data_IF_758173840371
#
_entry.id   IF_758173840371
#
_cell.length_a   1.000
_cell.length_b   1.000
_cell.length_c   1.000
_cell.angle_alpha   90.00
_cell.angle_beta   90.00
_cell.angle_gamma   90.00
#
_symmetry.space_group_name_H-M   'P 1'
#
loop_
_entity.id
_entity.type
_entity.pdbx_description
1 polymer ?
#
# COMPACT_ATOMS: atom_id res chain seq x y z
N UNK A 1 -6.49 -4.52 -9.59
CA UNK A 1 -6.01 -6.16 -9.78
C UNK A 1 -6.96 -6.91 -10.40
N UNK A 2 -8.23 -6.54 -9.85
CA UNK A 2 -9.07 -7.10 -10.49
C UNK A 2 -9.54 -7.36 -12.17
N UNK A 3 -9.67 -5.65 -12.36
CA UNK A 3 -9.20 -5.94 -13.99
C UNK A 3 -8.32 -6.03 -14.65
N UNK A 4 -7.40 -6.13 -14.58
CA UNK A 4 -6.17 -7.07 -14.85
C UNK A 4 -5.68 -8.47 -14.96
N UNK A 5 -6.85 -9.12 -14.08
CA UNK A 5 -7.38 -10.76 -14.26
C UNK A 5 -8.29 -10.78 -15.14
N UNK A 6 -8.93 -9.79 -15.20
CA UNK A 6 -9.69 -10.42 -16.84
C UNK A 6 -9.26 -9.92 -17.67
N UNK A 7 -8.34 -8.90 -17.83
CA UNK A 7 -7.59 -9.01 -18.92
C UNK A 7 -7.11 -10.10 -20.36
N UNK A 8 -7.90 -10.18 -20.90
CA UNK A 8 -7.58 -11.45 -21.97
C UNK A 8 -5.56 -11.23 -23.32
N UNK A 9 -5.53 -9.61 -23.04
CA UNK A 9 -4.83 -9.39 -24.36
C UNK A 9 -3.76 -8.34 -23.67
N UNK A 10 -2.10 -9.10 -24.11
CA UNK A 10 -1.33 -8.51 -23.65
C UNK A 10 -0.86 -6.84 -23.40
N UNK A 11 -1.46 -6.53 -24.41
CA UNK A 11 -1.63 -4.90 -24.19
C UNK A 11 -1.99 -4.08 -23.44
N UNK A 12 -3.38 -4.60 -23.31
CA UNK A 12 -4.72 -4.24 -22.31
C UNK A 12 -3.69 -4.38 -20.82
N UNK A 13 -2.81 -5.36 -20.69
CA UNK A 13 -2.37 -5.77 -19.07
C UNK A 13 -0.85 -4.71 -19.18
N UNK A 14 -0.33 -4.68 -20.33
CA UNK A 14 0.48 -3.47 -20.57
C UNK A 14 0.47 -1.83 -20.22
N UNK A 15 -1.09 -1.69 -20.68
CA UNK A 15 -1.55 -0.43 -20.83
C UNK A 15 -1.86 0.21 -19.30
N UNK A 16 -2.53 -1.10 -18.40
CA UNK A 16 -2.99 -1.04 -17.00
C UNK A 16 -2.17 -1.12 -15.88
N UNK A 17 -0.93 -1.74 -16.31
CA UNK A 17 0.20 -1.64 -15.83
C UNK A 17 0.95 -0.46 -15.81
N UNK A 18 1.04 0.31 -16.95
CA UNK A 18 1.62 2.00 -16.90
C UNK A 18 0.63 2.82 -16.49
N UNK A 19 -0.86 2.69 -16.35
CA UNK A 19 -2.05 3.20 -15.76
C UNK A 19 -1.70 3.53 -14.02
N UNK A 20 -1.09 2.22 -13.66
CA UNK A 20 -1.22 1.40 -12.21
C UNK A 20 0.48 2.22 -11.63
N UNK A 21 1.49 2.21 -12.39
CA UNK A 21 2.76 3.61 -12.32
C UNK A 21 2.30 4.78 -12.43
N UNK A 22 1.60 5.47 -13.16
CA UNK A 22 1.07 6.37 -13.23
C UNK A 22 0.56 6.87 -11.62
N UNK A 23 -0.54 6.13 -10.91
CA UNK A 23 -1.11 6.35 -10.02
C UNK A 23 0.05 6.06 -8.98
N UNK A 24 0.64 5.46 -8.62
CA UNK A 24 2.27 4.96 -7.92
C UNK A 24 2.39 5.98 -7.51
N UNK A 25 2.63 7.29 -7.56
CA UNK A 25 3.11 8.42 -7.20
C UNK A 25 2.60 8.80 -6.20
N UNK A 26 1.16 8.30 -5.67
CA UNK A 26 0.77 8.29 -4.18
C UNK A 26 1.72 7.78 -3.02
N UNK A 27 2.11 6.74 -3.25
CA UNK A 27 2.88 6.06 -2.03
C UNK A 27 3.57 7.27 -1.12
N UNK A 28 4.99 7.63 -1.87
CA UNK A 28 5.46 8.89 -1.44
C UNK A 28 4.88 9.87 -0.85
N UNK A 29 3.84 10.32 -1.42
CA UNK A 29 2.84 11.34 -0.79
C UNK A 29 2.33 10.85 0.44
N UNK A 30 2.09 9.60 0.51
CA UNK A 30 1.54 9.01 2.01
C UNK A 30 2.13 9.28 2.72
N UNK A 31 3.06 8.47 2.02
CA UNK A 31 4.73 8.83 3.19
C UNK A 31 5.00 9.76 3.88
N UNK A 32 5.05 11.05 3.21
CA UNK A 32 5.21 12.31 3.61
C UNK A 32 4.44 12.73 4.04
N UNK A 33 2.83 12.44 4.47
CA UNK A 33 1.73 13.02 4.88
C UNK A 33 2.02 12.11 6.59
N UNK A 34 2.40 10.81 6.23
CA UNK A 34 2.75 10.07 7.96
C UNK A 34 3.81 11.43 8.54
N UNK A 35 4.64 11.34 7.78
CA UNK A 35 5.84 11.88 8.66
C UNK A 35 5.62 13.19 9.15
N UNK A 36 4.88 13.84 8.02
CA UNK A 36 4.46 15.13 8.71
C UNK A 36 3.52 15.22 9.85
N UNK A 37 2.79 14.33 9.70
CA UNK A 37 1.82 13.89 10.55
C UNK A 37 2.20 13.17 12.14
N UNK A 38 3.32 12.33 12.04
CA UNK A 38 3.23 12.02 13.35
C UNK A 38 4.43 12.84 14.11
N UNK A 39 4.75 12.95 15.40
CA UNK A 39 5.38 13.64 16.37
C UNK A 39 6.70 12.94 15.90
N UNK A 40 8.07 13.84 15.93
CA UNK A 40 9.11 13.56 15.92
C UNK A 40 10.06 12.16 16.43
N UNK A 41 9.06 12.51 17.94
CA UNK A 41 9.62 11.46 18.50
C UNK A 41 9.25 10.29 18.27
N UNK A 42 8.44 9.84 17.64
CA UNK A 42 7.49 8.16 17.32
C UNK A 42 7.83 8.01 16.10
N UNK A 43 8.19 9.06 14.88
CA UNK A 43 7.92 9.14 13.10
C UNK A 43 8.93 7.88 12.71
N UNK A 44 9.96 7.57 13.48
CA UNK A 44 11.09 6.64 13.05
C UNK A 44 10.36 5.30 13.16
N UNK A 45 9.74 5.34 14.79
CA UNK A 45 8.72 3.73 14.78
C UNK A 45 7.45 4.00 13.94
N UNK A 46 6.76 4.52 13.48
CA UNK A 46 5.79 4.51 12.55
C UNK A 46 6.01 4.25 11.21
N UNK A 47 7.29 5.02 10.67
CA UNK A 47 7.96 4.68 9.14
C UNK A 47 8.44 3.26 9.39
N UNK A 48 9.17 2.81 10.31
CA UNK A 48 9.91 1.59 10.90
C UNK A 48 8.52 0.15 10.34
N UNK A 49 7.62 0.51 11.53
CA UNK A 49 6.03 -0.38 10.85
C UNK A 49 6.09 -0.85 9.50
N UNK A 50 5.74 0.26 8.97
CA UNK A 50 5.62 0.52 7.76
C UNK A 50 6.07 0.14 6.62
N UNK A 51 7.86 0.03 6.48
CA UNK A 51 8.65 -0.16 5.89
C UNK A 51 8.86 -1.94 6.30
N UNK A 52 8.66 -1.89 7.12
CA UNK A 52 9.29 -3.74 7.74
C UNK A 52 7.49 -4.27 7.13
N UNK A 53 6.76 -3.77 6.91
CA UNK A 53 5.35 -4.23 6.62
C UNK A 53 5.56 -4.52 5.24
N UNK A 54 6.01 -3.66 4.34
CA UNK A 54 6.71 -3.22 3.23
C UNK A 54 7.41 -4.12 2.27
N UNK A 55 8.52 -4.29 3.18
CA UNK A 55 9.38 -5.34 2.95
C UNK A 55 9.27 -6.50 3.04
N UNK A 56 8.51 -7.29 4.24
CA UNK A 56 7.57 -8.67 4.28
C UNK A 56 6.55 -8.63 3.56
N UNK A 57 5.83 -7.62 3.28
CA UNK A 57 4.71 -8.09 1.74
C UNK A 57 5.75 -8.00 0.70
N UNK A 58 6.95 -7.41 0.08
CA UNK A 58 7.88 -7.80 -1.04
C UNK A 58 8.11 -9.21 -1.40
N UNK A 59 8.75 -9.78 0.40
CA UNK A 59 9.40 -11.17 0.23
C UNK A 59 8.45 -12.15 0.15
N UNK A 60 7.17 -12.09 0.97
CA UNK A 60 6.09 -12.63 0.62
C UNK A 60 4.88 -13.27 -0.51
N UNK A 61 5.02 -11.70 -1.01
CA UNK A 61 4.53 -11.70 -1.92
C UNK A 61 4.87 -12.24 -2.99
N UNK A 62 6.02 -12.37 -3.90
CA UNK A 62 6.62 -13.28 -4.78
C UNK A 62 6.74 -14.93 -4.26
N UNK A 63 7.05 -15.45 -3.28
CA UNK A 63 6.93 -16.41 -2.74
C UNK A 63 5.46 -17.29 -3.08
N UNK A 64 4.57 -16.32 -2.14
CA UNK A 64 3.59 -17.26 -2.58
C UNK A 64 3.15 -16.98 -4.13
N UNK A 65 2.80 -15.90 -4.14
CA UNK A 65 2.22 -15.78 -6.03
C UNK A 65 3.28 -16.57 -7.01
N UNK A 66 4.10 -16.91 -6.59
CA UNK A 66 5.10 -17.46 -7.16
C UNK A 66 4.88 -19.64 -7.30
N UNK A 67 4.50 -19.65 -6.39
CA UNK A 67 3.87 -20.92 -6.10
C UNK A 67 2.75 -21.16 -6.08
N UNK A 68 1.82 -20.37 -6.28
CA UNK A 68 0.32 -20.38 -6.76
C UNK A 68 0.39 -20.34 -8.22
N UNK A 69 1.15 -19.27 -8.64
CA UNK A 69 1.26 -19.47 -10.08
C UNK A 69 1.93 -20.97 -11.42
N UNK A 70 2.75 -21.56 -10.71
CA UNK A 70 3.39 -22.79 -10.67
C UNK A 70 2.39 -24.15 -10.70
N UNK A 71 1.57 -23.84 -9.86
CA UNK A 71 0.81 -25.21 -9.83
C UNK A 71 -0.74 -25.01 -10.66
N UNK A 72 -1.28 -23.22 -11.09
CA UNK A 72 -2.68 -23.09 -11.32
C UNK A 72 -2.47 -22.52 -12.72
N UNK A 73 -1.16 -21.53 -12.79
CA UNK A 73 -1.51 -20.70 -13.42
C UNK A 73 -1.17 -18.98 -13.23
N UNK A 74 -0.96 -18.00 -13.89
CA UNK A 74 -1.26 -16.77 -13.19
C UNK A 74 -2.44 -16.10 -12.82
N UNK A 75 -3.69 -16.58 -13.83
CA UNK A 75 -4.93 -15.80 -13.79
C UNK A 75 -5.42 -16.08 -12.22
N UNK A 76 -5.24 -17.23 -11.48
CA UNK A 76 -6.37 -17.21 -9.97
C UNK A 76 -5.27 -16.51 -9.02
N UNK A 77 -3.98 -16.39 -9.44
CA UNK A 77 -3.30 -15.51 -8.87
C UNK A 77 -3.47 -14.10 -8.50
N UNK A 78 -4.15 -13.80 -9.81
CA UNK A 78 -4.98 -12.35 -9.90
C UNK A 78 -5.70 -11.96 -9.02
N UNK A 79 -6.71 -12.98 -8.86
CA UNK A 79 -8.28 -13.22 -8.17
C UNK A 79 -7.78 -13.01 -6.40
N UNK A 80 -6.51 -14.35 -6.47
CA UNK A 80 -6.22 -14.35 -4.81
C UNK A 80 -6.11 -12.46 -4.21
N UNK A 81 -4.88 -12.12 -4.93
CA UNK A 81 -4.36 -11.05 -5.04
C UNK A 81 -5.40 -9.28 -4.61
N UNK A 82 -6.57 -9.75 -5.71
CA UNK A 82 -8.08 -8.88 -5.74
C UNK A 82 -8.06 -9.17 -4.04
N UNK A 83 -9.13 -10.68 -3.83
CA UNK A 83 -9.34 -10.64 -2.78
C UNK A 83 -9.03 -10.52 -1.91
N UNK A 84 -7.22 -9.92 -1.17
CA UNK A 84 -6.27 -9.93 -0.12
C UNK A 84 -6.45 -8.55 0.06
N UNK A 85 -6.71 -7.78 -1.60
CA UNK A 85 -6.80 -6.38 -1.43
C UNK A 85 -7.85 -6.05 -1.05
N UNK A 86 -9.00 -6.71 -1.17
CA UNK A 86 -10.57 -6.01 -1.06
C UNK A 86 -10.79 -6.43 0.65
N UNK A 87 -10.19 -7.62 1.21
CA UNK A 87 -10.37 -7.81 2.66
C UNK A 87 -9.94 -6.96 3.16
N UNK A 88 -8.44 -6.35 2.72
CA UNK A 88 -7.28 -5.01 3.61
C UNK A 88 -8.17 -4.09 3.50
N UNK A 89 -8.92 -3.77 2.42
CA UNK A 89 -9.82 -2.87 2.29
C UNK A 89 -10.71 -2.92 3.32
N UNK A 90 -11.43 -3.63 3.74
CA UNK A 90 -13.04 -4.05 4.56
C UNK A 90 -12.17 -3.97 5.78
N UNK A 91 -11.23 -4.75 6.59
CA UNK A 91 -10.16 -4.57 7.52
C UNK A 91 -10.01 -3.00 7.79
N UNK A 92 -9.43 -2.22 6.95
CA UNK A 92 -9.27 -0.94 6.88
C UNK A 92 -10.76 0.06 6.92
N UNK A 93 -11.58 -0.20 6.32
CA UNK A 93 -13.04 0.70 6.82
C UNK A 93 -13.54 0.35 8.18
N UNK A 94 -13.85 -1.22 8.38
CA UNK A 94 -14.05 -1.75 9.99
C UNK A 94 -13.22 -1.28 11.16
N UNK A 95 -11.72 -1.30 10.98
CA UNK A 95 -10.70 -1.16 11.85
C UNK A 95 -10.80 0.69 12.04
N UNK A 96 -10.41 1.20 10.97
CA UNK A 96 -10.23 2.55 10.91
C UNK A 96 -11.84 3.64 10.86
N UNK A 97 -12.22 2.42 11.87
CA UNK A 97 -13.14 3.43 12.97
C UNK A 97 -12.80 4.07 13.67
N UNK A 98 -13.04 5.73 13.26
CA UNK A 98 -11.87 6.84 14.04
C UNK A 98 -12.38 6.54 15.58
N UNK A 99 -11.88 5.84 15.94
CA UNK A 99 -11.64 6.51 17.37
C UNK A 99 -11.18 7.51 17.75
N UNK A 100 -11.94 8.97 17.50
CA UNK A 100 -11.50 10.30 17.75
C UNK A 100 -10.41 10.47 18.89
N UNK A 101 -9.40 9.97 18.64
CA UNK A 101 -8.40 10.44 19.69
C UNK A 101 -7.25 11.28 18.72
N UNK A 102 -7.34 12.52 18.89
CA UNK A 102 -6.81 13.76 18.52
C UNK A 102 -5.07 13.82 18.75
N UNK A 103 -4.61 13.54 17.41
CA UNK A 103 -3.39 14.17 17.69
C UNK A 103 -3.12 15.58 16.93
N UNK A 104 -4.28 16.41 16.82
CA UNK A 104 -3.93 17.75 16.44
C UNK A 104 -3.00 18.47 17.46
N UNK A 105 -1.81 18.15 17.31
CA UNK A 105 -0.58 18.83 17.99
C UNK A 105 0.59 18.65 17.84
N UNK A 106 1.11 19.19 16.92
CA UNK A 106 2.32 20.38 17.69
C UNK A 106 3.34 20.62 16.47
N UNK A 107 3.17 22.18 16.59
CA UNK A 107 4.20 23.11 15.63
C UNK A 107 4.73 23.04 14.08
N UNK A 108 3.98 24.06 13.13
CA UNK A 108 3.22 25.34 12.91
C UNK A 108 4.34 26.29 14.09
N UNK A 109 5.92 26.07 14.22
CA UNK A 109 6.86 27.18 14.29
C UNK A 109 8.52 26.41 14.34
N UNK A 110 8.82 26.22 13.45
CA UNK A 110 10.27 26.50 12.93
C UNK A 110 10.43 26.85 11.08
N UNK A 111 9.89 28.30 10.93
CA UNK A 111 10.23 29.08 9.89
C UNK A 111 10.40 30.17 10.18
N UNK A 112 11.89 29.45 11.15
CA UNK A 112 12.73 30.48 12.08
C UNK A 112 13.97 30.16 12.58
N UNK A 113 15.01 30.22 11.92
CA UNK A 113 16.63 30.40 12.38
C UNK A 113 17.54 29.78 11.07
N UNK A 114 17.81 30.37 10.21
CA UNK A 114 19.03 30.56 9.53
C UNK A 114 19.02 29.59 8.54
#
# INVERSE_FOLDING_TARGET
MVLMGLAQNIWQFLILRALLGLLGGFVPNANALIATQVPRNKSGWALGTLSTGGVSGALLGPMAGGLLADSYGLRPVFFITASVLILCFFVTLFCIRENSSRSAKKRCCICGKW
#
